data_IF_235261391545
#
_entry.id   IF_235261391545
#
_cell.length_a   1.000
_cell.length_b   1.000
_cell.length_c   1.000
_cell.angle_alpha   90.00
_cell.angle_beta   90.00
_cell.angle_gamma   90.00
#
_symmetry.space_group_name_H-M   'P 1'
#
loop_
_entity.id
_entity.type
_entity.pdbx_description
1 polymer ?
#
# COMPACT_ATOMS: atom_id res chain seq x y z
N UNK A 1 -0.52 -1.62 -26.35
CA UNK A 1 0.38 -1.07 -24.92
C UNK A 1 0.17 0.23 -25.38
N UNK A 2 -0.61 1.14 -23.63
CA UNK A 2 -1.54 2.20 -23.98
C UNK A 2 0.65 3.00 -23.04
N UNK A 3 1.59 3.58 -23.71
CA UNK A 3 1.97 3.89 -22.59
C UNK A 3 1.95 5.07 -22.02
N UNK A 4 0.92 5.41 -20.61
CA UNK A 4 1.11 6.63 -20.19
C UNK A 4 1.91 7.29 -20.28
N UNK A 5 2.17 8.97 -20.42
CA UNK A 5 2.96 9.55 -20.15
C UNK A 5 3.23 9.91 -19.19
N UNK A 6 3.55 10.39 -18.06
CA UNK A 6 3.27 11.26 -16.90
C UNK A 6 4.16 12.39 -17.23
N UNK A 7 3.27 13.52 -17.01
CA UNK A 7 4.32 14.84 -17.33
C UNK A 7 5.47 14.87 -16.07
N UNK A 8 5.38 14.38 -14.96
CA UNK A 8 6.22 13.96 -14.23
C UNK A 8 6.37 12.93 -13.19
N UNK A 9 7.84 12.09 -12.76
CA UNK A 9 8.00 10.99 -12.38
C UNK A 9 7.05 10.73 -10.87
N UNK A 10 6.63 10.09 -10.57
CA UNK A 10 5.73 9.81 -9.58
C UNK A 10 6.70 9.93 -8.05
N UNK A 11 5.45 10.54 -7.28
CA UNK A 11 6.13 11.16 -5.67
C UNK A 11 7.01 9.58 -5.14
N UNK A 12 6.43 8.48 -5.75
CA UNK A 12 6.23 7.27 -4.74
C UNK A 12 5.70 6.22 -5.49
N UNK A 13 5.77 4.75 -5.35
CA UNK A 13 5.07 3.50 -6.02
C UNK A 13 4.67 2.75 -4.77
N UNK A 14 3.64 2.38 -4.56
CA UNK A 14 3.60 0.91 -3.78
C UNK A 14 3.55 -0.27 -4.89
N UNK A 15 4.09 -1.36 -4.33
CA UNK A 15 4.48 -2.50 -4.91
C UNK A 15 3.12 -3.74 -4.25
N UNK A 16 2.23 -3.93 -4.89
CA UNK A 16 1.27 -5.06 -4.31
C UNK A 16 1.77 -6.11 -3.89
N UNK A 17 2.80 -6.81 -4.59
CA UNK A 17 3.35 -8.16 -4.53
C UNK A 17 3.58 -8.20 -2.94
N UNK A 18 3.93 -7.53 -2.04
CA UNK A 18 4.35 -7.33 -0.87
C UNK A 18 3.00 -7.06 -0.32
N UNK A 19 1.65 -7.01 -0.40
CA UNK A 19 -0.07 -7.08 0.11
C UNK A 19 -0.01 -8.25 0.73
N UNK A 20 -0.48 -8.29 2.24
CA UNK A 20 -0.57 -8.91 3.13
C UNK A 20 -2.13 -9.72 2.92
N UNK A 21 -2.87 -8.82 2.42
CA UNK A 21 -4.25 -8.60 2.68
C UNK A 21 -5.08 -9.60 1.50
N UNK A 22 -5.67 -10.34 1.86
CA UNK A 22 -6.69 -10.98 0.45
C UNK A 22 -7.17 -10.25 -0.50
N UNK A 23 -8.11 -9.20 0.53
CA UNK A 23 -9.09 -7.91 -0.06
C UNK A 23 -8.98 -6.65 0.73
N UNK A 24 -8.68 -5.51 -0.19
CA UNK A 24 -8.93 -4.35 0.46
C UNK A 24 -10.29 -3.79 0.66
N UNK A 25 -10.85 -2.92 1.69
CA UNK A 25 -12.34 -2.66 1.84
C UNK A 25 -11.87 -1.68 2.70
N UNK A 26 -13.05 -0.73 2.94
CA UNK A 26 -13.44 0.34 3.54
C UNK A 26 -12.75 0.65 4.90
N UNK A 27 -12.16 1.02 5.17
CA UNK A 27 -11.21 1.11 6.47
C UNK A 27 -12.26 1.55 7.41
N UNK A 28 -12.35 1.10 8.37
CA UNK A 28 -13.28 1.16 9.94
C UNK A 28 -13.29 2.61 10.54
N UNK A 29 -14.32 3.40 10.57
CA UNK A 29 -14.50 4.92 11.18
C UNK A 29 -13.90 5.03 12.62
N UNK A 30 -14.03 4.09 13.22
CA UNK A 30 -13.12 3.78 14.35
C UNK A 30 -11.70 3.92 14.08
N UNK A 31 -11.06 3.72 12.87
CA UNK A 31 -9.59 3.90 13.24
C UNK A 31 -9.25 5.03 12.16
N UNK A 32 -10.12 5.82 11.22
CA UNK A 32 -9.96 6.76 10.58
C UNK A 32 -11.22 7.21 10.44
N UNK A 33 -11.82 8.47 10.95
CA UNK A 33 -12.69 9.27 10.43
C UNK A 33 -13.19 9.84 9.03
N UNK A 34 -12.30 10.09 8.02
CA UNK A 34 -11.64 10.57 7.09
C UNK A 34 -13.60 9.63 6.02
N UNK A 35 -13.98 10.27 5.20
CA UNK A 35 -15.14 9.12 4.73
C UNK A 35 -14.54 8.70 3.37
N UNK A 36 -14.83 7.60 2.70
CA UNK A 36 -14.07 6.30 1.43
C UNK A 36 -12.57 6.62 1.55
N UNK A 37 -12.07 6.58 2.69
CA UNK A 37 -10.72 5.72 3.46
C UNK A 37 -10.55 4.26 3.66
N UNK A 38 -9.97 3.67 2.21
CA UNK A 38 -9.69 1.79 2.32
C UNK A 38 -8.72 1.71 2.90
N UNK A 39 -7.96 1.06 2.93
CA UNK A 39 -6.45 0.68 3.56
C UNK A 39 -6.15 -0.04 3.20
N UNK A 40 -4.56 -0.45 2.82
CA UNK A 40 -3.47 -1.02 1.94
C UNK A 40 -2.51 -1.11 2.99
N UNK A 41 -2.10 -2.57 2.82
CA UNK A 41 -0.80 -3.40 4.20
C UNK A 41 0.05 -4.17 3.38
N UNK A 42 1.25 -3.66 3.18
CA UNK A 42 2.18 -4.13 2.66
C UNK A 42 3.50 -4.80 3.57
N UNK A 43 3.78 -6.04 4.03
CA UNK A 43 4.88 -6.55 4.48
C UNK A 43 5.99 -6.64 3.69
N UNK A 44 7.03 -5.99 3.79
CA UNK A 44 8.37 -5.88 3.18
C UNK A 44 9.35 -6.59 3.92
N UNK A 45 10.28 -7.81 3.62
CA UNK A 45 11.39 -8.40 4.21
C UNK A 45 12.11 -7.24 4.81
N UNK A 46 12.66 -6.76 5.92
CA UNK A 46 13.77 -5.94 6.62
C UNK A 46 14.92 -6.33 6.31
N UNK A 47 15.26 -5.97 4.95
CA UNK A 47 16.90 -6.02 4.35
C UNK A 47 17.43 -4.60 4.95
N UNK A 48 18.16 -4.67 5.09
CA UNK A 48 19.92 -2.93 5.26
C UNK A 48 20.18 -2.69 4.13
N UNK A 49 19.35 -3.48 2.78
CA UNK A 49 19.28 -2.84 1.86
C UNK A 49 18.35 -2.48 0.64
N UNK A 50 16.69 -2.75 0.83
CA UNK A 50 16.15 -2.19 0.67
C UNK A 50 15.90 -0.51 0.69
N UNK A 51 15.88 0.66 0.21
CA UNK A 51 16.79 2.19 -0.22
C UNK A 51 15.76 2.63 1.43
N UNK A 52 16.65 2.67 1.99
CA UNK A 52 16.59 3.23 3.34
C UNK A 52 15.70 4.28 3.52
N UNK A 53 15.46 5.05 1.80
CA UNK A 53 14.77 6.11 1.56
C UNK A 53 13.49 6.23 2.01
N UNK A 54 12.92 5.07 2.06
CA UNK A 54 11.53 4.67 2.22
C UNK A 54 10.41 5.55 3.29
N UNK A 55 11.14 5.64 3.70
CA UNK A 55 10.30 6.66 5.02
C UNK A 55 11.22 7.20 6.31
N UNK A 56 11.77 7.99 5.70
CA UNK A 56 12.98 8.91 6.60
C UNK A 56 12.36 10.02 6.96
N UNK A 57 11.83 10.60 8.18
CA UNK A 57 11.64 12.32 8.40
C UNK A 57 12.60 12.76 8.04
N UNK A 58 12.30 14.61 8.20
CA UNK A 58 12.74 15.10 7.67
C UNK A 58 13.80 15.20 8.48
N UNK A 59 14.70 14.60 9.73
CA UNK A 59 15.86 14.33 10.22
C UNK A 59 16.47 13.35 9.92
N UNK A 60 16.19 12.66 8.73
CA UNK A 60 16.70 11.31 8.31
C UNK A 60 16.50 9.80 9.53
N UNK A 61 15.53 10.24 10.46
CA UNK A 61 15.50 9.52 11.26
C UNK A 61 14.26 8.01 11.16
N UNK A 62 14.78 6.77 11.03
CA UNK A 62 13.98 5.96 10.65
C UNK A 62 12.63 5.70 11.50
N UNK A 63 11.40 6.10 10.66
CA UNK A 63 9.66 6.07 10.90
C UNK A 63 8.79 4.97 11.03
N UNK A 64 10.46 4.27 11.87
CA UNK A 64 10.29 2.44 12.12
C UNK A 64 9.44 2.73 13.70
N UNK A 65 8.31 2.19 13.98
CA UNK A 65 7.08 2.33 15.29
C UNK A 65 6.07 3.68 14.93
N UNK A 66 6.12 4.16 13.79
CA UNK A 66 4.80 4.81 13.65
C UNK A 66 3.92 4.40 13.11
N UNK A 67 2.61 5.00 13.26
CA UNK A 67 0.93 4.63 13.10
C UNK A 67 1.39 4.05 11.42
N UNK A 68 1.86 4.42 10.77
CA UNK A 68 2.19 4.01 8.74
C UNK A 68 3.44 3.27 9.03
N UNK A 69 4.25 2.48 9.62
CA UNK A 69 5.19 1.81 9.33
C UNK A 69 5.56 1.02 10.72
N UNK A 70 5.38 -0.09 11.00
CA UNK A 70 5.49 -0.97 12.51
C UNK A 70 6.23 -2.01 11.82
N UNK A 71 7.57 -2.78 12.80
CA UNK A 71 7.78 -3.85 13.12
C UNK A 71 6.90 -4.76 12.91
N UNK A 72 6.85 -6.26 12.39
CA UNK A 72 6.27 -6.86 11.94
C UNK A 72 6.89 -8.38 11.91
N UNK A 73 8.23 -8.89 12.89
CA UNK A 73 8.55 -10.06 12.67
C UNK A 73 9.88 -9.75 12.35
N UNK A 74 10.29 -10.54 10.87
CA UNK A 74 11.36 -9.82 10.11
C UNK A 74 11.18 -8.82 9.36
N UNK A 75 9.51 -8.77 8.95
CA UNK A 75 9.65 -7.52 7.87
C UNK A 75 9.09 -6.44 8.75
N UNK A 76 8.91 -5.33 7.85
CA UNK A 76 8.49 -4.16 8.39
C UNK A 76 6.63 -3.72 7.43
N UNK A 77 5.96 -3.40 8.49
CA UNK A 77 4.75 -3.91 7.94
C UNK A 77 4.64 -2.35 7.50
N UNK A 78 3.89 -1.78 6.50
CA UNK A 78 3.36 -0.56 5.91
C UNK A 78 1.80 -0.41 5.99
N UNK A 79 1.52 0.53 6.29
CA UNK A 79 -0.41 0.62 6.21
C UNK A 79 -0.59 2.17 5.17
N UNK A 80 -0.81 2.04 4.15
CA UNK A 80 -1.44 3.13 3.30
C UNK A 80 -3.13 3.01 3.98
N UNK A 81 -3.23 4.79 4.39
CA UNK A 81 -4.97 4.96 3.84
C UNK A 81 -5.50 5.75 3.18
N UNK A 82 -5.82 5.53 1.75
CA UNK A 82 -6.35 5.90 0.81
C UNK A 82 -7.56 6.68 0.73
N UNK A 83 -7.83 8.18 0.38
CA UNK A 83 -9.06 8.58 0.45
C UNK A 83 -9.46 8.98 -0.86
N UNK A 84 -10.79 8.49 -1.28
CA UNK A 84 -11.57 8.73 -2.70
C UNK A 84 -12.49 9.94 -2.09
N UNK A 85 -12.89 10.79 -3.47
CA UNK A 85 -13.50 11.64 -3.16
C UNK A 85 -14.73 11.43 -3.09
N UNK A 86 -15.47 10.26 -3.69
CA UNK A 86 -16.91 9.80 -3.45
C UNK A 86 -16.87 8.02 -2.90
N UNK A 87 -17.88 8.10 -2.61
CA UNK A 87 -18.22 5.90 -2.48
C UNK A 87 -17.44 5.39 -3.27
N UNK A 88 -18.54 5.80 -4.55
CA UNK A 88 -18.02 5.20 -6.15
C UNK A 88 -16.79 4.99 -6.31
N UNK A 89 -16.23 5.66 -6.91
CA UNK A 89 -14.66 5.75 -6.80
C UNK A 89 -13.90 5.13 -5.93
N UNK A 90 -14.20 5.30 -4.18
CA UNK A 90 -13.42 4.21 -3.55
C UNK A 90 -13.62 2.62 -3.52
N UNK A 91 -15.27 2.39 -4.20
CA UNK A 91 -15.30 1.27 -4.60
C UNK A 91 -14.47 0.65 -6.05
N UNK A 92 -14.79 1.55 -7.00
CA UNK A 92 -13.27 1.06 -8.16
C UNK A 92 -12.04 0.97 -8.13
N UNK A 93 -11.66 2.30 -6.86
CA UNK A 93 -10.05 1.45 -6.56
C UNK A 93 -10.53 0.24 -5.72
N UNK A 94 -10.60 -0.55 -5.12
CA UNK A 94 -11.13 -1.29 -4.08
C UNK A 94 -11.12 -2.67 -4.82
N UNK A 95 -11.86 -2.19 -5.86
CA UNK A 95 -12.41 -3.61 -7.21
C UNK A 95 -11.31 -4.18 -8.32
N UNK A 96 -10.77 -2.76 -8.57
CA UNK A 96 -9.26 -3.00 -9.54
C UNK A 96 -8.37 -3.33 -8.54
N UNK A 97 -7.82 -2.67 -7.41
CA UNK A 97 -7.16 -3.20 -6.35
C UNK A 97 -7.18 -5.36 -6.24
N UNK A 98 -8.38 -5.50 -5.55
CA UNK A 98 -8.93 -6.70 -5.53
C UNK A 98 -8.39 -7.65 -6.61
N UNK A 99 -9.15 -7.13 -7.93
CA UNK A 99 -8.63 -8.32 -9.30
C UNK A 99 -7.17 -8.05 -9.16
N UNK A 100 -6.41 -7.16 -9.33
CA UNK A 100 -4.91 -7.39 -9.56
C UNK A 100 -4.56 -8.39 -8.29
N UNK A 101 -4.55 -8.19 -6.98
CA UNK A 101 -3.93 -9.36 -6.21
C UNK A 101 -4.82 -10.36 -6.22
N UNK A 102 -5.62 -10.87 -6.95
CA UNK A 102 -6.18 -11.87 -6.81
C UNK A 102 -5.52 -12.66 -8.15
N UNK A 103 -5.06 -11.82 -9.05
CA UNK A 103 -4.30 -12.09 -10.19
C UNK A 103 -2.87 -12.73 -10.26
N UNK A 104 -2.44 -11.86 -9.26
CA UNK A 104 -0.72 -11.91 -8.79
C UNK A 104 -1.04 -13.34 -8.61
N UNK A 105 -1.75 -13.39 -7.51
CA UNK A 105 -1.77 -14.57 -6.35
C UNK A 105 -1.91 -16.38 -7.22
N UNK A 106 -2.97 -16.06 -8.32
CA UNK A 106 -2.82 -16.82 -9.22
C UNK A 106 -1.73 -17.35 -9.86
N UNK A 107 -1.24 -16.22 -10.57
CA UNK A 107 -0.13 -16.24 -11.18
C UNK A 107 1.18 -17.15 -10.26
N UNK A 108 1.37 -16.22 -8.94
CA UNK A 108 2.17 -16.92 -7.99
C UNK A 108 2.23 -18.44 -7.82
N UNK A 109 1.18 -19.28 -7.60
CA UNK A 109 0.14 -20.92 -7.48
C UNK A 109 0.59 -21.75 -8.79
N UNK A 110 0.15 -20.56 -10.08
CA UNK A 110 0.86 -21.41 -11.20
C UNK A 110 2.04 -20.95 -12.55
N UNK A 111 3.03 -20.88 -12.12
CA UNK A 111 3.97 -20.52 -12.69
C UNK A 111 4.60 -20.87 -14.16
#
# INVERSE_FOLDING_TARGET
>A
MYVIFFSKPPTGDIDLHYCIDQTVNLLQRETCARPHTFELRIAIPTKKSIDHRLFVDENEEYICNSIIAQPFGKRTLFRYWLSADSKEDRNDWCNIINQILADLREWEVNP
#
